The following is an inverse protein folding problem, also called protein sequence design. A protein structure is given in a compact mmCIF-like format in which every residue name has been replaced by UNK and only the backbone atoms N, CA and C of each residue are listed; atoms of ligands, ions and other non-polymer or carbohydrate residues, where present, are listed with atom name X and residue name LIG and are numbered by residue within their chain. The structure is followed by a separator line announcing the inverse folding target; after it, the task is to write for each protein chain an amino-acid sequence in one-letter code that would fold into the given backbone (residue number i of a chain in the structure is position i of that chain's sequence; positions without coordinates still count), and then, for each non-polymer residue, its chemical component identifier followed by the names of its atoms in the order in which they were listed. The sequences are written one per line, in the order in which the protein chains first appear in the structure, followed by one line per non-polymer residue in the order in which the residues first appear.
data_IF_308355128450
#
_entry.id   IF_308355128450
#
_cell.length_a   1.000
_cell.length_b   1.000
_cell.length_c   1.000
_cell.angle_alpha   90.00
_cell.angle_beta   90.00
_cell.angle_gamma   90.00
#
_symmetry.space_group_name_H-M   'P 1'
#
loop_
_entity.id
_entity.type
_entity.pdbx_description
1 polymer ?
#
# COMPACT_ATOMS: atom_id res chain seq x y z
N UNK A 1 2.42 22.71 -3.32
CA UNK A 1 2.45 21.73 -2.71
C UNK A 1 1.49 20.81 -2.95
N UNK A 2 1.22 19.15 -2.31
CA UNK A 2 0.39 18.17 -2.47
C UNK A 2 -0.90 18.65 -2.77
N UNK A 3 -1.90 17.92 -3.74
CA UNK A 3 -3.34 18.26 -4.24
C UNK A 3 -3.95 18.00 -2.44
N UNK A 4 -4.99 18.18 -1.94
CA UNK A 4 -5.41 17.97 -0.54
C UNK A 4 -6.16 16.44 -0.45
N UNK A 5 -6.27 16.34 -1.68
CA UNK A 5 -6.84 14.60 -1.67
C UNK A 5 -5.75 13.83 -1.84
N UNK A 6 -4.70 13.97 -2.62
CA UNK A 6 -3.69 13.21 -2.48
C UNK A 6 -3.30 13.06 -0.84
N UNK A 7 -3.05 14.07 -0.41
CA UNK A 7 -3.01 13.86 1.12
C UNK A 7 -3.64 13.18 1.76
N UNK A 8 -5.46 13.55 1.59
CA UNK A 8 -5.95 12.87 2.96
C UNK A 8 -6.18 11.41 2.07
N UNK A 9 -5.82 10.99 0.87
CA UNK A 9 -5.68 9.66 1.04
C UNK A 9 -5.39 9.02 0.90
N UNK A 10 -3.70 9.67 1.23
CA UNK A 10 -2.95 8.48 1.63
C UNK A 10 -2.61 8.34 2.77
N UNK A 11 -3.19 9.54 3.82
CA UNK A 11 -3.51 9.35 5.36
C UNK A 11 -4.67 8.36 5.74
N UNK A 12 -5.73 8.23 4.91
CA UNK A 12 -6.94 7.40 5.44
C UNK A 12 -6.18 5.53 4.48
N UNK A 13 -5.34 5.58 3.93
CA UNK A 13 -4.89 4.32 3.07
C UNK A 13 -3.89 4.17 4.51
N UNK A 14 -3.13 4.63 4.61
CA UNK A 14 -2.03 4.20 5.90
C UNK A 14 -2.56 3.93 7.19
N UNK A 15 -3.53 4.38 7.65
CA UNK A 15 -3.87 4.50 8.92
C UNK A 15 -5.20 3.23 9.16
N UNK A 16 -5.75 2.60 7.84
CA UNK A 16 -6.00 1.89 7.66
C UNK A 16 -5.39 0.40 7.17
N UNK A 17 -4.18 0.64 6.79
CA UNK A 17 -3.11 -0.78 6.57
C UNK A 17 -2.65 -0.77 8.08
N UNK A 18 -2.29 0.13 9.00
CA UNK A 18 -2.07 0.35 10.09
C UNK A 18 -2.89 -0.07 10.98
N UNK A 19 -3.74 -0.24 11.36
CA UNK A 19 -4.99 -0.87 11.80
C UNK A 19 -5.28 -2.15 11.63
N UNK A 20 -5.02 -2.84 10.29
CA UNK A 20 -5.00 -3.88 10.04
C UNK A 20 -3.44 -4.96 9.90
N UNK A 21 -2.50 -4.32 10.68
CA UNK A 21 -1.57 -4.80 10.53
C UNK A 21 -0.69 -5.05 9.01
N UNK A 22 -0.77 -4.67 8.39
CA UNK A 22 -0.42 -4.50 6.94
C UNK A 22 0.33 -4.04 6.29
N UNK A 23 1.04 -2.36 6.97
CA UNK A 23 1.66 -1.61 7.11
C UNK A 23 3.20 -2.11 8.17
N UNK A 24 3.85 -2.64 7.42
CA UNK A 24 4.98 -3.27 8.21
C UNK A 24 6.78 -2.84 7.50
N UNK A 25 6.41 -1.44 7.08
CA UNK A 25 7.81 -0.76 6.99
C UNK A 25 7.28 0.19 5.64
N UNK A 26 8.66 1.34 5.34
CA UNK A 26 8.87 2.05 5.17
C UNK A 26 8.42 1.68 2.96
N UNK A 27 8.59 0.68 2.75
CA UNK A 27 8.36 0.17 1.11
C UNK A 27 6.47 -0.03 1.34
N UNK A 28 5.61 -0.08 2.01
CA UNK A 28 4.12 0.01 2.03
C UNK A 28 3.88 1.07 1.79
N UNK A 29 4.63 2.36 2.13
CA UNK A 29 4.49 3.93 2.00
C UNK A 29 4.46 4.47 0.74
N UNK A 30 5.81 3.43 0.22
CA UNK A 30 5.72 4.44 -1.31
C UNK A 30 5.16 3.60 -2.43
N UNK A 31 4.88 2.12 -1.95
CA UNK A 31 4.05 1.22 -2.78
C UNK A 31 2.85 1.79 -2.68
N UNK A 32 2.14 2.36 -1.97
CA UNK A 32 0.53 2.98 -1.26
C UNK A 32 0.82 4.47 -2.19
N UNK A 33 1.66 5.23 -2.24
CA UNK A 33 1.88 6.48 -2.77
C UNK A 33 2.22 6.22 -3.97
N UNK A 34 2.68 5.40 -4.67
CA UNK A 34 2.47 5.34 -6.20
C UNK A 34 1.12 4.97 -6.82
N UNK A 35 0.79 3.81 -5.66
CA UNK A 35 -0.86 3.59 -6.54
C UNK A 35 -1.31 4.59 -6.46
N UNK A 36 -1.71 5.58 -5.42
CA UNK A 36 -2.82 6.84 -5.22
C UNK A 36 -2.03 7.26 -6.53
N UNK A 37 -1.08 7.96 -7.08
CA UNK A 37 -0.24 8.62 -7.95
C UNK A 37 -1.03 8.40 -8.86
N UNK A 38 -1.04 7.07 -9.73
CA UNK A 38 -1.46 6.62 -10.77
C UNK A 38 -3.15 6.67 -10.82
N UNK A 39 -3.88 6.29 -9.51
CA UNK A 39 -5.29 6.59 -9.94
C UNK A 39 -5.62 7.95 -10.24
N UNK A 40 -4.41 9.11 -9.49
CA UNK A 40 -4.67 10.54 -10.31
C UNK A 40 -4.25 10.45 -11.35
N UNK A 41 -3.62 10.08 -12.14
CA UNK A 41 -2.91 10.46 -13.28
C UNK A 41 -3.39 9.75 -14.20
N UNK A 42 -4.63 9.05 -13.72
CA UNK A 42 -6.20 8.01 -14.62
C UNK A 42 -7.45 9.35 -14.81
N UNK A 43 -6.99 10.22 -13.98
CA UNK A 43 -8.31 10.79 -13.44
C UNK A 43 -9.14 10.86 -12.71
N UNK A 44 -8.50 9.96 -11.59
CA UNK A 44 -9.38 9.71 -10.18
C UNK A 44 -9.12 10.98 -9.34
N UNK A 45 -10.00 11.80 -9.05
CA UNK A 45 -10.02 13.02 -8.15
C UNK A 45 -10.99 13.04 -6.71
N UNK A 46 -11.56 11.68 -6.40
CA UNK A 46 -12.35 11.43 -5.49
C UNK A 46 -11.88 10.67 -4.03
N UNK A 47 -11.17 11.41 -3.22
CA UNK A 47 -10.41 10.96 -2.10
C UNK A 47 -10.59 9.32 -1.17
N UNK A 48 -11.72 9.29 -1.45
CA UNK A 48 -11.65 7.65 -0.97
C UNK A 48 -11.77 6.87 -2.27
N UNK A 49 -11.75 7.01 -2.74
CA UNK A 49 -11.67 5.95 -4.45
C UNK A 49 -9.89 5.83 -4.72
N UNK A 50 -9.01 7.35 -4.09
CA UNK A 50 -7.63 6.86 -4.43
C UNK A 50 -7.01 6.48 -3.20
N UNK A 51 -7.97 6.18 -1.71
CA UNK A 51 -7.52 5.84 -0.73
C UNK A 51 -7.64 4.29 -1.29
N UNK A 52 -8.95 3.59 -1.58
CA UNK A 52 -8.75 2.29 -1.84
C UNK A 52 -8.03 1.86 -2.70
N UNK A 53 -7.26 2.82 -3.93
CA UNK A 53 -6.42 2.06 -4.56
C UNK A 53 -5.07 1.93 -3.76
N UNK A 54 -5.06 2.56 -3.07
CA UNK A 54 -4.00 2.60 -2.43
C UNK A 54 -4.20 1.57 -1.19
N UNK A 55 -4.82 1.26 -0.24
CA UNK A 55 -5.37 -0.33 0.34
C UNK A 55 -5.19 -1.32 -0.47
N UNK A 56 -5.76 -1.33 -1.66
CA UNK A 56 -5.21 -2.58 -2.58
C UNK A 56 -4.56 -2.61 -2.72
N UNK A 57 -3.09 -2.23 -3.23
CA UNK A 57 -2.20 -2.58 -3.72
C UNK A 57 -1.41 -2.82 -1.94
N UNK A 58 -1.51 -2.06 -0.52
CA UNK A 58 -0.94 -2.26 0.14
C UNK A 58 -1.26 -3.91 0.69
N UNK A 59 -2.55 -4.31 0.82
CA UNK A 59 -3.40 -5.70 1.10
C UNK A 59 -2.30 -6.51 0.05
N UNK A 60 -2.01 -6.54 -1.45
CA UNK A 60 -1.21 -7.41 -2.27
C UNK A 60 -0.55 -7.52 -1.97
N UNK A 61 0.40 -6.85 -1.54
CA UNK A 61 2.11 -6.65 -1.42
C UNK A 61 2.19 -7.66 -0.38
N UNK A 62 1.14 -7.82 0.99
CA UNK A 62 0.66 -7.92 2.26
C UNK A 62 1.04 -9.83 2.14
N UNK A 63 -0.01 -10.02 0.81
CA UNK A 63 -0.19 -11.43 0.44
C UNK A 63 0.35 -11.97 0.06
N UNK A 64 1.48 -11.39 -0.97
CA UNK A 64 2.81 -11.63 -1.38
C UNK A 64 3.70 -12.01 -0.98
N UNK A 65 3.94 -11.42 0.03
CA UNK A 65 4.82 -11.72 1.68
C UNK A 65 4.62 -13.06 2.24
N UNK A 66 3.01 -13.39 2.24
CA UNK A 66 2.86 -14.48 3.10
C UNK A 66 3.16 -15.97 2.32
N UNK A 67 3.23 -15.68 1.11
CA UNK A 67 3.49 -16.95 0.25
C UNK A 67 4.57 -17.34 -0.06
N UNK A 68 5.30 -16.75 0.14
CA UNK A 68 6.83 -17.38 0.38
C UNK A 68 7.19 -17.83 1.36
N UNK A 69 7.14 -19.21 1.79
CA UNK A 69 7.69 -19.86 2.63
C UNK A 69 8.90 -19.57 2.84
N UNK A 70 9.34 -19.26 4.20
CA UNK A 70 11.07 -19.57 4.80
C UNK A 70 11.73 -20.76 3.74
N UNK A 71 12.32 -20.13 2.78
CA UNK A 71 12.97 -21.09 2.10
C UNK A 71 14.35 -20.74 3.35
N UNK A 72 14.26 -21.96 3.85
CA UNK A 72 15.35 -22.58 5.16
C UNK A 72 16.22 -23.11 4.59
N UNK A 73 17.53 -22.00 3.81
CA UNK A 73 19.09 -22.86 3.31
C UNK A 73 19.81 -23.30 5.11
N UNK A 74 18.90 -24.71 4.62
CA UNK A 74 19.47 -25.13 6.24
C UNK A 74 19.57 -27.10 5.77
N UNK A 75 19.20 -27.31 4.18
CA UNK A 75 18.91 -28.95 3.94
C UNK A 75 20.11 -29.20 2.89
N UNK A 76 20.90 -28.26 2.78
CA UNK A 76 22.09 -29.04 1.91
C UNK A 76 23.35 -28.57 2.57
N UNK A 77 23.90 -29.21 3.40
CA UNK A 77 25.22 -30.29 4.30
C UNK A 77 24.70 -31.32 4.54
#
# INVERSE_FOLDING_TARGET
MPDPALTEALLIALDYLKATGQAIGHDTEQLVAGAILSAWLKGTRHRIRLANAGILAGERAQKGRQVLPAFSAKTLL
#
